data_IF_836073261541
#
_entry.id   IF_836073261541
#
_cell.length_a   1.000
_cell.length_b   1.000
_cell.length_c   1.000
_cell.angle_alpha   90.00
_cell.angle_beta   90.00
_cell.angle_gamma   90.00
#
_symmetry.space_group_name_H-M   'P 1'
#
loop_
_entity.id
_entity.type
_entity.pdbx_description
1 polymer ?
#
# COMPACT_ATOMS: atom_id res chain seq x y z
N UNK A 1 -0.28 7.05 2.79
CA UNK A 1 1.22 6.55 3.27
C UNK A 1 1.96 6.78 1.97
N UNK A 2 2.22 5.45 1.69
CA UNK A 2 3.19 4.71 0.44
C UNK A 2 2.87 6.02 -0.88
N UNK A 3 2.05 6.18 -1.60
CA UNK A 3 1.55 7.18 -2.66
C UNK A 3 1.88 8.92 -2.22
N UNK A 4 1.96 9.30 -1.15
CA UNK A 4 2.34 10.50 -0.27
C UNK A 4 3.94 10.26 -0.83
N UNK A 5 4.54 9.32 -0.14
CA UNK A 5 6.23 9.52 -0.45
C UNK A 5 6.20 8.83 -2.12
N UNK A 6 5.58 8.60 -3.00
CA UNK A 6 5.78 8.50 -4.41
C UNK A 6 5.75 10.09 -4.89
N UNK A 7 4.67 10.93 -4.44
CA UNK A 7 4.36 12.12 -4.52
C UNK A 7 5.41 13.07 -4.09
N UNK A 8 6.09 13.04 -2.87
CA UNK A 8 7.18 13.61 -2.39
C UNK A 8 8.45 13.25 -3.49
N UNK A 9 8.59 12.53 -3.73
CA UNK A 9 9.55 12.43 -4.49
C UNK A 9 9.63 12.23 -6.18
N UNK A 10 7.94 12.78 -6.62
CA UNK A 10 7.83 13.23 -8.16
C UNK A 10 7.86 11.83 -8.49
N UNK A 11 7.40 11.12 -8.45
CA UNK A 11 7.02 9.64 -9.30
C UNK A 11 5.29 9.66 -10.02
N UNK A 12 5.88 10.24 -10.85
CA UNK A 12 4.18 10.64 -11.98
C UNK A 12 3.80 8.91 -12.47
N UNK A 13 4.42 7.57 -12.43
CA UNK A 13 4.01 6.83 -12.94
C UNK A 13 4.16 5.31 -11.72
N UNK A 14 2.95 4.94 -11.34
CA UNK A 14 3.08 4.36 -10.07
C UNK A 14 2.12 3.30 -10.16
N UNK A 15 2.78 2.13 -9.88
CA UNK A 15 1.85 0.89 -9.93
C UNK A 15 1.95 0.51 -7.98
N UNK A 16 0.45 0.76 -7.92
CA UNK A 16 0.33 -0.02 -6.73
C UNK A 16 -0.33 -1.13 -6.57
N UNK A 17 0.13 -2.24 -5.92
CA UNK A 17 0.04 -3.60 -6.02
C UNK A 17 -0.69 -4.04 -4.63
N UNK A 18 -1.70 -4.72 -4.48
CA UNK A 18 -2.71 -5.24 -3.48
C UNK A 18 -3.06 -6.63 -3.66
N UNK A 19 -3.06 -6.87 -2.52
CA UNK A 19 -4.08 -8.41 -2.45
C UNK A 19 -5.70 -8.70 -1.99
N UNK A 20 -5.76 -7.51 -1.54
CA UNK A 20 -7.14 -7.04 -1.45
C UNK A 20 -8.07 -6.59 -2.54
N UNK A 21 -8.32 -7.58 -3.00
CA UNK A 21 -9.40 -7.48 -4.36
C UNK A 21 -10.76 -6.33 -3.92
N UNK A 22 -11.37 -5.86 -3.19
CA UNK A 22 -12.02 -5.13 -3.08
C UNK A 22 -11.60 -3.99 -2.91
N UNK A 23 -10.48 -3.70 -2.22
CA UNK A 23 -9.67 -2.40 -1.95
C UNK A 23 -9.26 -1.75 -3.55
N UNK A 24 -8.85 -3.16 -4.45
CA UNK A 24 -7.78 -2.78 -5.93
C UNK A 24 -9.21 -2.30 -6.45
N UNK A 25 -10.15 -2.65 -6.68
CA UNK A 25 -11.85 -2.71 -7.30
C UNK A 25 -12.11 -1.21 -6.52
N UNK A 26 -12.19 -0.81 -5.69
CA UNK A 26 -12.48 0.48 -5.22
C UNK A 26 -12.06 1.48 -5.93
N UNK A 27 -10.15 1.21 -5.64
CA UNK A 27 -9.49 2.69 -6.23
C UNK A 27 -10.04 2.44 -8.16
N UNK A 28 -9.50 1.27 -8.64
CA UNK A 28 -10.27 1.47 -10.60
C UNK A 28 -10.97 2.09 -10.61
N UNK A 29 -11.98 1.87 -9.83
CA UNK A 29 -13.96 2.11 -9.83
C UNK A 29 -14.05 3.50 -9.28
N UNK A 30 -12.73 4.04 -8.83
CA UNK A 30 -12.92 5.49 -7.84
C UNK A 30 -14.35 5.52 -6.99
N UNK A 31 -14.70 4.19 -6.51
CA UNK A 31 -16.36 4.23 -6.06
C UNK A 31 -16.44 3.21 -4.67
N UNK A 32 -16.66 3.26 -3.70
CA UNK A 32 -16.32 2.45 -2.40
C UNK A 32 -18.09 1.85 -2.08
N UNK A 33 -18.02 0.58 -2.08
CA UNK A 33 -18.79 -0.33 -2.28
C UNK A 33 -18.97 -0.69 -0.56
N UNK A 34 -18.20 -0.42 0.32
CA UNK A 34 -17.86 -1.20 1.46
C UNK A 34 -17.83 0.21 2.29
N UNK A 35 -18.57 0.62 3.24
CA UNK A 35 -18.58 1.78 4.60
C UNK A 35 -17.27 1.65 5.66
N UNK A 36 -16.75 0.27 5.91
CA UNK A 36 -15.48 0.06 6.93
C UNK A 36 -14.42 1.18 5.81
N UNK A 37 -14.52 0.79 4.37
CA UNK A 37 -12.73 1.22 3.81
C UNK A 37 -13.20 2.75 3.19
N UNK A 38 -14.34 3.46 3.47
CA UNK A 38 -14.56 5.19 2.82
C UNK A 38 -13.59 5.40 3.15
N UNK A 39 -12.83 5.89 4.55
CA UNK A 39 -12.27 6.88 5.07
C UNK A 39 -10.71 6.42 4.27
N UNK A 40 -10.34 5.18 4.20
CA UNK A 40 -9.20 4.83 3.34
C UNK A 40 -8.97 5.58 1.95
N UNK A 41 -10.38 4.76 1.63
CA UNK A 41 -10.45 5.02 -0.60
C UNK A 41 -10.50 6.57 -0.17
N UNK A 42 -11.05 7.49 -0.05
CA UNK A 42 -11.16 8.98 0.04
C UNK A 42 -9.94 9.49 0.19
N UNK A 43 -8.81 9.61 0.96
CA UNK A 43 -7.65 9.65 1.19
C UNK A 43 -6.70 9.57 -0.31
N UNK A 44 -7.30 8.47 -0.41
CA UNK A 44 -6.45 7.85 -1.75
C UNK A 44 -7.16 8.28 -2.85
N UNK A 45 -8.50 8.48 -2.97
CA UNK A 45 -9.49 9.42 -4.66
C UNK A 45 -8.45 10.62 -4.48
N UNK A 46 -8.00 11.51 -3.61
CA UNK A 46 -7.55 12.50 -4.06
C UNK A 46 -6.08 12.60 -4.16
N UNK A 47 -5.17 11.83 -4.11
CA UNK A 47 -4.29 11.73 -4.33
C UNK A 47 -4.03 11.18 -6.02
N UNK A 48 -5.18 10.37 -6.42
CA UNK A 48 -5.10 9.71 -8.09
C UNK A 48 -5.21 11.09 -8.69
N UNK A 49 -6.04 12.18 -8.57
CA UNK A 49 -6.32 13.10 -9.36
C UNK A 49 -5.00 13.63 -9.86
N UNK A 50 -3.71 13.62 -9.19
CA UNK A 50 -2.58 14.51 -9.47
C UNK A 50 -1.67 13.18 -9.82
N UNK A 51 -1.42 12.27 -10.21
CA UNK A 51 -0.56 11.35 -10.72
C UNK A 51 -1.40 9.64 -11.47
N UNK A 52 -0.71 9.49 -12.41
CA UNK A 52 -1.17 8.41 -13.10
C UNK A 52 -0.57 7.01 -12.52
N UNK A 53 -1.92 6.41 -11.69
CA UNK A 53 -1.68 5.93 -10.93
C UNK A 53 -3.00 4.58 -11.64
N UNK A 54 -1.90 3.27 -11.84
CA UNK A 54 -2.22 2.14 -12.01
C UNK A 54 -2.22 1.23 -11.00
N UNK A 55 -3.46 0.47 -10.54
CA UNK A 55 -4.06 -0.29 -9.35
C UNK A 55 -3.94 -2.06 -9.61
N UNK A 56 -3.06 -2.97 -9.61
CA UNK A 56 -2.88 -4.17 -9.42
C UNK A 56 -3.42 -4.74 -8.53
N UNK A 57 -4.28 -5.75 -8.57
CA UNK A 57 -4.91 -7.43 -8.03
C UNK A 57 -3.67 -8.36 -8.08
N UNK A 58 -2.98 -8.66 -7.13
CA UNK A 58 -2.40 -9.89 -6.93
C UNK A 58 -2.76 -10.96 -5.90
N UNK A 59 -2.70 -12.43 -6.15
CA UNK A 59 -2.85 -13.38 -4.93
C UNK A 59 -2.16 -13.16 -3.58
N UNK A 60 -2.50 -13.13 -2.51
CA UNK A 60 -1.60 -12.93 -1.14
C UNK A 60 -0.41 -13.70 -1.12
N UNK A 61 -0.23 -14.65 -1.60
CA UNK A 61 0.67 -15.76 -1.94
C UNK A 61 2.22 -14.70 -2.55
N UNK A 62 1.74 -13.51 -3.68
CA UNK A 62 2.45 -12.50 -4.27
C UNK A 62 3.04 -11.50 -3.20
N UNK A 63 2.23 -11.18 -1.78
CA UNK A 63 2.50 -10.36 -0.91
C UNK A 63 2.90 -10.56 -0.13
N UNK A 64 3.41 -11.24 0.38
CA UNK A 64 4.00 -12.15 1.87
C UNK A 64 4.89 -11.04 2.11
N UNK A 65 5.53 -10.25 1.56
CA UNK A 65 6.69 -9.15 2.56
C UNK A 65 5.65 -7.92 3.21
N UNK A 66 4.44 -7.51 2.31
CA UNK A 66 3.78 -6.69 3.14
C UNK A 66 2.99 -6.94 4.24
N UNK A 67 2.56 -8.32 4.01
CA UNK A 67 1.98 -9.17 4.85
C UNK A 67 2.85 -9.41 6.32
N UNK A 68 3.73 -9.85 6.52
CA UNK A 68 5.18 -9.87 7.30
C UNK A 68 5.53 -8.85 7.64
N UNK A 69 5.46 -7.34 7.37
CA UNK A 69 6.04 -6.27 8.05
C UNK A 69 4.62 -5.76 8.53
N UNK A 70 3.68 -5.92 7.94
CA UNK A 70 2.49 -5.72 8.76
C UNK A 70 2.08 -6.09 10.34
N UNK A 71 2.25 -7.51 9.84
CA UNK A 71 2.26 -8.09 11.04
C UNK A 71 3.71 -7.70 12.18
N UNK A 72 4.31 -7.73 11.89
CA UNK A 72 5.38 -7.45 12.42
C UNK A 72 5.46 -5.76 13.50
N UNK A 73 5.02 -4.76 12.99
CA UNK A 73 4.47 -3.39 13.11
C UNK A 73 2.84 -3.58 14.17
N UNK A 74 2.50 -4.66 13.75
CA UNK A 74 0.92 -4.66 14.61
C UNK A 74 1.48 -4.98 15.98
N UNK A 75 2.41 -6.09 15.79
CA UNK A 75 2.75 -7.04 16.75
C UNK A 75 3.58 -6.22 18.02
N UNK A 76 3.94 -4.84 17.58
CA UNK A 76 5.15 -3.98 18.27
C UNK A 76 4.05 -2.39 18.35
N UNK A 77 3.10 -2.84 18.01
CA UNK A 77 2.02 -1.60 17.96
C UNK A 77 2.60 -0.30 17.24
N UNK A 78 2.93 -0.58 15.93
CA UNK A 78 3.80 0.62 15.58
C UNK A 78 2.97 0.60 14.22
N UNK A 79 3.08 2.32 13.63
CA UNK A 79 2.10 2.53 12.37
C UNK A 79 2.96 3.63 11.72
N UNK A 80 2.53 3.31 10.64
CA UNK A 80 3.43 4.70 9.55
C UNK A 80 4.28 4.34 8.56
N UNK A 81 5.67 5.09 8.22
CA UNK A 81 6.19 4.80 7.23
C UNK A 81 7.68 4.74 7.88
N UNK A 82 8.02 3.25 7.16
CA UNK A 82 9.17 2.81 8.38
C UNK A 82 10.52 2.92 6.99
N UNK A 83 11.60 3.16 7.53
CA UNK A 83 12.88 2.88 6.84
C UNK A 83 13.64 1.99 6.63
N UNK A 84 14.28 1.30 5.67
CA UNK A 84 14.76 0.06 5.75
C UNK A 84 15.44 -0.60 6.91
N UNK A 85 16.19 0.41 7.68
CA UNK A 85 16.96 0.50 9.41
C UNK A 85 15.78 0.35 10.72
N UNK A 86 14.82 0.98 10.21
CA UNK A 86 13.64 0.71 11.19
C UNK A 86 13.28 -1.05 11.42
N UNK A 87 13.12 -1.38 9.85
CA UNK A 87 12.57 -2.41 10.66
C UNK A 87 13.70 -3.96 10.57
N UNK A 88 13.44 -4.80 11.21
CA UNK A 88 14.30 -6.04 12.03
C UNK A 88 14.77 -6.55 10.95
N UNK A 89 16.16 -7.13 10.44
CA UNK A 89 16.50 -7.82 9.30
C UNK A 89 15.64 -8.39 8.68
N UNK A 90 15.28 -9.76 9.12
CA UNK A 90 14.66 -10.78 9.13
C UNK A 90 12.92 -10.20 8.59
N UNK A 91 12.59 -9.13 8.74
CA UNK A 91 11.37 -9.10 8.44
C UNK A 91 11.86 -7.89 7.03
N UNK A 92 12.79 -7.59 6.99
CA UNK A 92 13.39 -6.84 5.31
C UNK A 92 13.74 -7.28 5.20
N UNK A 93 14.33 -8.68 4.97
CA UNK A 93 14.60 -9.07 3.56
C UNK A 93 14.14 -10.49 3.30
N UNK A 94 12.73 -10.95 3.62
CA UNK A 94 11.72 -11.78 3.26
C UNK A 94 11.05 -11.27 1.84
N UNK A 95 11.79 -11.08 0.94
CA UNK A 95 11.60 -10.86 -0.25
C UNK A 95 11.49 -9.38 -0.80
N UNK A 96 12.07 -9.02 -1.88
CA UNK A 96 12.40 -7.39 -2.30
C UNK A 96 11.08 -6.72 -1.99
N UNK A 97 10.87 -5.77 -1.03
CA UNK A 97 10.38 -4.55 -1.48
C UNK A 97 10.01 -3.71 -2.88
N UNK A 98 9.32 -4.19 -3.55
CA UNK A 98 8.69 -3.50 -4.77
C UNK A 98 8.09 -2.27 -3.95
N UNK A 99 8.70 -1.00 -3.83
CA UNK A 99 7.76 0.13 -3.88
C UNK A 99 6.71 0.41 -4.94
#
# INVERSE_FOLDING_TARGET
MGLQACRRNNWDDVMLVSDCLDWANAIRKRSVFCWSLTHLCFSIFQLLNFSDLDVVWVPRECNKSAHTLASWAFRLNLSGTFSLWEVTPTVATMHAFIL
#
